data_IF_719689245943
#
_entry.id   IF_719689245943
#
_cell.length_a   1.000
_cell.length_b   1.000
_cell.length_c   1.000
_cell.angle_alpha   90.00
_cell.angle_beta   90.00
_cell.angle_gamma   90.00
#
_symmetry.space_group_name_H-M   'P 1'
#
loop_
_entity.id
_entity.type
_entity.pdbx_description
1 polymer ?
#
# COMPACT_ATOMS: atom_id res chain seq x y z
N UNK A 1 -4.66 12.96 -9.56
CA UNK A 1 -5.11 11.61 -9.38
C UNK A 1 -5.81 10.47 -10.14
N UNK A 2 -5.60 9.57 -10.69
CA UNK A 2 -6.20 9.00 -11.35
C UNK A 2 -7.54 7.92 -10.52
N UNK A 3 -8.98 8.15 -10.99
CA UNK A 3 -9.74 7.51 -10.05
C UNK A 3 -9.80 6.17 -10.63
N UNK A 4 -9.61 5.87 -11.39
CA UNK A 4 -9.24 4.21 -11.65
C UNK A 4 -8.05 3.44 -11.00
N UNK A 5 -6.76 4.50 -10.67
CA UNK A 5 -5.83 3.96 -9.78
C UNK A 5 -6.42 3.32 -8.49
N UNK A 6 -7.13 4.43 -8.11
CA UNK A 6 -7.50 4.25 -6.66
C UNK A 6 -8.39 3.37 -6.48
N UNK A 7 -9.65 3.17 -7.00
CA UNK A 7 -10.47 2.18 -7.49
C UNK A 7 -10.06 0.62 -7.49
N UNK A 8 -9.00 0.54 -8.24
CA UNK A 8 -7.66 -0.47 -8.09
C UNK A 8 -6.91 -0.60 -7.00
N UNK A 9 -6.59 0.14 -6.36
CA UNK A 9 -6.07 -0.58 -4.56
C UNK A 9 -6.94 -0.64 -3.94
N UNK A 10 -8.31 -0.10 -3.84
CA UNK A 10 -9.37 -0.46 -3.10
C UNK A 10 -9.92 -1.80 -2.95
N UNK A 11 -10.06 -2.14 -4.30
CA UNK A 11 -10.33 -3.52 -4.99
C UNK A 11 -9.33 -4.89 -4.24
N UNK A 12 -7.72 -4.42 -4.57
CA UNK A 12 -6.71 -5.32 -4.16
C UNK A 12 -7.13 -5.52 -2.75
N UNK A 13 -7.02 -4.11 -1.99
CA UNK A 13 -6.90 -4.62 -0.66
C UNK A 13 -8.25 -5.13 -0.43
N UNK A 14 -9.07 -4.89 -0.63
CA UNK A 14 -10.07 -5.78 -0.59
C UNK A 14 -10.34 -7.35 -0.57
N UNK A 15 -9.65 -7.90 -1.61
CA UNK A 15 -9.11 -8.86 -1.84
C UNK A 15 -8.56 -9.55 -1.15
N UNK A 16 -7.25 -8.98 -0.89
CA UNK A 16 -5.73 -9.77 -0.50
C UNK A 16 -6.32 -9.52 1.39
N UNK A 17 -6.93 -8.49 1.54
CA UNK A 17 -6.72 -8.31 3.28
C UNK A 17 -8.47 -8.03 3.44
N UNK A 18 -9.57 -9.26 3.22
CA UNK A 18 -11.09 -9.53 3.81
C UNK A 18 -10.91 -9.08 5.21
N UNK A 19 -10.27 -9.11 5.89
CA UNK A 19 -10.00 -8.89 7.57
C UNK A 19 -10.00 -7.29 7.86
N UNK A 20 -9.96 -6.33 7.42
CA UNK A 20 -9.59 -4.58 6.97
C UNK A 20 -11.81 -4.61 6.49
N UNK A 21 -12.82 -4.58 7.47
CA UNK A 21 -14.08 -4.72 6.58
C UNK A 21 -14.51 -2.95 6.13
N UNK A 22 -13.62 -1.84 6.05
CA UNK A 22 -13.83 -0.54 6.25
C UNK A 22 -12.97 -0.70 4.77
N UNK A 23 -12.15 -1.43 4.67
CA UNK A 23 -11.00 -0.88 3.58
C UNK A 23 -9.77 0.11 3.96
N UNK A 24 -9.10 0.54 3.37
CA UNK A 24 -8.43 1.73 3.59
C UNK A 24 -8.92 2.83 4.45
N UNK A 25 -8.25 3.68 5.35
CA UNK A 25 -8.72 4.71 5.80
C UNK A 25 -8.46 5.76 4.65
N UNK A 26 -8.68 7.31 4.62
CA UNK A 26 -8.94 8.57 4.10
C UNK A 26 -7.60 8.64 3.85
N UNK A 27 -6.61 8.82 5.14
CA UNK A 27 -5.57 9.47 4.76
C UNK A 27 -4.95 8.38 3.73
N UNK A 28 -4.61 6.84 4.47
CA UNK A 28 -3.74 6.06 3.50
C UNK A 28 -4.29 6.12 2.44
N UNK A 29 -5.34 6.21 1.56
CA UNK A 29 -5.86 6.40 0.38
C UNK A 29 -5.26 7.58 -0.33
N UNK A 30 -4.95 8.56 0.56
CA UNK A 30 -4.32 10.02 -0.52
C UNK A 30 -2.59 9.66 0.06
N UNK A 31 -2.68 8.62 0.40
CA UNK A 31 -0.87 8.68 0.88
C UNK A 31 -0.54 7.80 0.10
N UNK A 32 -1.18 6.44 -0.61
CA UNK A 32 -0.57 4.77 -1.36
C UNK A 32 -0.41 5.51 -2.52
N UNK A 33 -1.32 6.47 -3.14
CA UNK A 33 -0.98 7.22 -4.48
C UNK A 33 0.60 7.92 -4.81
N UNK A 34 0.73 8.15 -3.86
CA UNK A 34 2.10 9.08 -4.02
C UNK A 34 3.12 8.18 -3.79
N UNK A 35 2.65 6.82 -2.97
CA UNK A 35 4.41 6.15 -2.50
C UNK A 35 4.20 5.47 -4.07
N UNK A 36 3.00 5.01 -4.54
CA UNK A 36 3.20 3.77 -5.45
C UNK A 36 3.44 4.37 -7.01
N UNK A 37 3.25 6.36 -6.95
CA UNK A 37 4.04 6.53 -8.27
C UNK A 37 5.27 7.11 -7.94
N UNK A 38 5.78 6.50 -7.28
CA UNK A 38 7.88 6.35 -6.86
C UNK A 38 7.79 7.82 -6.34
N UNK A 39 7.08 8.65 -5.30
CA UNK A 39 7.30 9.99 -4.83
C UNK A 39 7.20 9.48 -3.26
N UNK A 40 8.34 10.29 -2.96
CA UNK A 40 8.30 10.51 -1.71
C UNK A 40 7.21 10.94 -0.48
N UNK A 41 7.38 10.53 0.43
CA UNK A 41 6.14 10.90 1.59
C UNK A 41 6.69 11.10 3.02
N UNK A 42 6.70 12.32 3.73
CA UNK A 42 6.38 12.79 4.87
C UNK A 42 4.89 12.47 5.16
N UNK A 43 4.59 11.80 6.06
CA UNK A 43 3.20 11.78 6.87
C UNK A 43 3.63 11.61 8.31
N UNK A 44 2.75 12.49 8.92
CA UNK A 44 2.05 12.74 10.19
C UNK A 44 0.43 12.69 10.60
N UNK A 45 0.34 11.44 11.18
CA UNK A 45 -0.81 11.06 11.90
C UNK A 45 -0.50 10.44 13.22
N UNK A 46 -1.90 10.50 13.95
CA UNK A 46 -2.56 9.98 14.97
C UNK A 46 -1.91 8.69 15.59
N UNK A 47 -1.23 7.92 16.53
CA UNK A 47 -0.93 7.02 16.97
C UNK A 47 -2.33 5.83 16.80
N UNK A 48 -1.75 4.83 16.23
CA UNK A 48 -3.27 3.71 15.75
C UNK A 48 -3.74 4.07 15.03
N UNK A 49 -3.63 4.83 14.06
CA UNK A 49 -4.46 5.65 12.49
C UNK A 49 -4.24 4.31 11.52
N UNK A 50 -3.29 3.53 12.06
CA UNK A 50 -3.02 2.36 10.85
C UNK A 50 -1.81 2.83 9.94
N UNK A 51 -0.73 3.62 10.15
CA UNK A 51 0.16 3.91 9.47
C UNK A 51 1.30 2.93 8.76
N UNK A 52 1.15 1.58 9.40
CA UNK A 52 1.65 0.39 8.59
C UNK A 52 1.41 0.17 7.27
N UNK A 53 -0.26 0.31 7.05
CA UNK A 53 -0.51 0.37 5.99
C UNK A 53 0.67 1.06 4.84
N UNK A 54 1.08 2.17 4.86
CA UNK A 54 1.96 2.31 4.37
C UNK A 54 3.04 2.02 3.64
N UNK A 55 2.87 1.07 4.50
CA UNK A 55 4.89 0.71 3.71
C UNK A 55 4.15 -1.22 3.52
N UNK A 56 3.02 -1.43 4.15
CA UNK A 56 2.34 -3.05 3.69
C UNK A 56 2.00 -3.10 2.01
N UNK A 57 0.77 -2.11 2.09
CA UNK A 57 -0.16 -2.43 1.23
C UNK A 57 1.05 -1.67 -0.36
N UNK A 58 1.48 -0.75 -0.75
CA UNK A 58 2.49 -0.97 -1.69
C UNK A 58 3.43 -2.51 -2.22
N UNK A 59 3.80 -3.19 -1.13
CA UNK A 59 4.41 -4.53 -1.52
C UNK A 59 3.25 -5.56 -2.33
N UNK A 60 2.07 -5.63 -1.24
CA UNK A 60 0.92 -6.21 -1.64
C UNK A 60 0.15 -5.88 -2.65
N UNK A 61 0.29 -4.38 -3.70
CA UNK A 61 -0.37 -4.26 -4.65
C UNK A 61 1.02 -4.37 -6.07
N UNK A 62 1.97 -4.66 -6.06
CA UNK A 62 3.22 -4.88 -6.86
C UNK A 62 3.15 -6.30 -6.76
N UNK A 63 2.69 -7.36 -6.04
CA UNK A 63 2.71 -8.57 -6.03
C UNK A 63 1.25 -9.24 -6.26
N UNK A 64 0.51 -8.51 -6.48
CA UNK A 64 -1.23 -8.62 -7.43
C UNK A 64 -1.07 -8.71 -8.49
N UNK A 65 -0.62 -7.49 -9.12
CA UNK A 65 -0.65 -7.33 -10.31
C UNK A 65 0.30 -8.18 -11.03
N UNK A 66 1.82 -8.21 -10.22
CA UNK A 66 2.56 -8.78 -11.19
C UNK A 66 2.09 -10.56 -11.69
N UNK A 67 1.32 -10.75 -10.42
CA UNK A 67 0.61 -12.22 -10.24
C UNK A 67 -0.38 -12.57 -11.29
N UNK A 68 -1.06 -11.03 -11.37
CA UNK A 68 -2.56 -11.08 -12.48
C UNK A 68 -2.53 -9.95 -13.51
N UNK A 69 -1.43 -9.88 -14.30
CA UNK A 69 -0.80 -8.64 -15.03
C UNK A 69 -2.75 -8.18 -16.25
N UNK A 70 -3.19 -9.42 -16.29
CA UNK A 70 -4.47 -9.07 -17.14
C UNK A 70 -5.97 -8.78 -16.68
N UNK A 71 -5.82 -8.83 -15.57
CA UNK A 71 -7.09 -8.71 -14.71
C UNK A 71 -6.61 -6.73 -14.02
N UNK A 72 -6.28 -5.97 -14.73
CA UNK A 72 -5.72 -4.94 -14.29
C UNK A 72 -5.62 -3.78 -15.37
N UNK A 73 -5.65 -2.15 -15.01
CA UNK A 73 -5.41 -1.50 -16.12
C UNK A 73 -3.80 -1.28 -16.46
N UNK A 74 -3.23 -1.20 -17.22
CA UNK A 74 -2.22 -0.49 -17.52
C UNK A 74 -1.50 0.21 -16.60
N UNK A 75 -0.65 0.22 -16.18
CA UNK A 75 -0.17 1.70 -15.03
C UNK A 75 1.47 2.20 -16.18
N UNK A 76 1.43 3.54 -15.74
CA UNK A 76 2.39 4.47 -16.32
C UNK A 76 3.53 4.48 -15.56
N UNK A 77 3.05 3.63 -14.40
CA UNK A 77 4.68 3.63 -13.33
C UNK A 77 5.53 2.24 -13.27
N UNK A 78 6.37 2.01 -12.76
CA UNK A 78 7.45 0.97 -12.97
C UNK A 78 6.41 -0.17 -11.93
N UNK A 79 6.09 -1.21 -12.55
CA UNK A 79 5.55 -1.98 -11.47
C UNK A 79 6.74 -3.24 -11.31
N UNK A 80 7.12 -3.41 -9.74
CA UNK A 80 8.46 -4.18 -9.37
C UNK A 80 7.52 -6.20 -9.10
N UNK A 81 7.99 -6.68 -9.70
CA UNK A 81 7.51 -8.00 -9.79
C UNK A 81 8.20 -8.73 -7.91
N UNK A 82 9.14 -7.98 -7.88
CA UNK A 82 9.93 -8.52 -6.57
C UNK A 82 9.94 -7.64 -5.97
N UNK A 83 8.65 -6.63 -5.41
CA UNK A 83 9.15 -5.42 -4.40
C UNK A 83 9.63 -5.83 -2.96
N UNK A 84 10.44 -4.62 -2.42
CA UNK A 84 11.59 -4.72 -1.02
C UNK A 84 10.59 -3.54 -0.16
N UNK A 85 10.86 -3.66 0.50
CA UNK A 85 10.71 -3.09 1.58
C UNK A 85 11.43 -2.77 2.91
N UNK A 86 12.50 -1.84 3.44
CA UNK A 86 13.15 -2.19 4.06
C UNK A 86 12.28 -0.54 5.55
N UNK A 87 11.92 -0.91 6.98
CA UNK A 87 11.44 -0.77 7.16
C UNK A 87 12.53 -0.58 8.78
N UNK A 88 12.58 0.67 9.05
CA UNK A 88 13.64 0.91 10.27
C UNK A 88 12.93 1.43 11.46
N UNK A 89 12.66 0.68 12.63
CA UNK A 89 12.48 1.08 14.28
C UNK A 89 13.22 1.62 14.60
N UNK A 90 12.51 2.50 16.03
CA UNK A 90 13.64 2.75 17.37
C UNK A 90 14.05 1.74 17.66
N UNK A 91 12.83 0.85 18.10
CA UNK A 91 13.45 -0.28 18.95
C UNK A 91 12.69 -1.56 18.16
N UNK A 92 13.32 -2.42 19.37
CA UNK A 92 12.99 -4.02 18.79
C UNK A 92 11.72 -4.65 19.22
N UNK A 93 10.90 -4.31 19.65
CA UNK A 93 9.72 -4.59 20.31
C UNK A 93 8.63 -3.94 19.16
N UNK A 94 8.74 -3.14 18.91
CA UNK A 94 8.17 -2.25 17.29
C UNK A 94 8.32 -2.80 16.45
N UNK A 95 10.35 -3.38 16.00
CA UNK A 95 10.35 -4.28 14.84
C UNK A 95 9.37 -5.21 15.04
N UNK A 96 9.23 -5.98 16.23
CA UNK A 96 8.84 -7.63 15.98
C UNK A 96 7.12 -7.67 16.29
N UNK A 97 6.44 -5.91 16.03
CA UNK A 97 5.06 -6.00 15.99
C UNK A 97 4.63 -5.03 15.37
N UNK A 98 5.54 -5.44 14.32
CA UNK A 98 5.08 -4.41 12.73
C UNK A 98 5.04 -6.04 11.92
N UNK A 99 3.45 -6.38 11.89
CA UNK A 99 3.08 -7.38 11.17
C UNK A 99 1.58 -7.36 12.25
#
# INVERSE_FOLDING_TARGET
>A
QSDEGCEVLKSIVKKLIPQWPNGLHNFQLNSLPIILDNEDLFAITVTGDGKSALFAVPILFHLEISKNPDLYPKFKIPLHKKPVGIVVTPTKRLANNIV
#
